data_IF_282161933235
#
_entry.id   IF_282161933235
#
_cell.length_a   1.000
_cell.length_b   1.000
_cell.length_c   1.000
_cell.angle_alpha   90.00
_cell.angle_beta   90.00
_cell.angle_gamma   90.00
#
_symmetry.space_group_name_H-M   'P 1'
#
loop_
_entity.id
_entity.type
_entity.pdbx_description
1 polymer ?
#
# COMPACT_ATOMS: atom_id res chain seq x y z
N UNK A 1 -1.23 -3.62 29.44
CA UNK A 1 -1.15 -2.59 28.51
C UNK A 1 -1.61 -1.26 28.23
N UNK A 2 -1.88 -0.24 27.96
CA UNK A 2 -3.21 0.63 27.52
C UNK A 2 -2.50 0.96 25.88
N UNK A 3 -2.79 0.14 24.90
CA UNK A 3 -3.04 0.86 23.82
C UNK A 3 -3.56 2.27 23.45
N UNK A 4 -2.84 3.07 22.99
CA UNK A 4 -2.98 4.22 23.07
C UNK A 4 -3.57 4.56 21.46
N UNK A 5 -4.39 5.31 20.63
CA UNK A 5 -5.18 5.06 18.98
C UNK A 5 -4.78 6.64 19.02
N UNK A 6 -3.82 6.59 17.77
CA UNK A 6 -3.86 7.97 17.04
C UNK A 6 -4.32 8.05 15.77
N UNK A 7 -4.89 9.31 15.35
CA UNK A 7 -5.56 9.80 14.19
C UNK A 7 -4.33 10.40 13.67
N UNK A 8 -4.71 9.98 11.85
CA UNK A 8 -4.09 10.23 10.94
C UNK A 8 -4.96 10.58 9.71
N UNK A 9 -4.50 11.13 9.12
CA UNK A 9 -5.13 10.97 7.68
C UNK A 9 -4.13 11.64 6.36
N UNK A 10 -4.56 11.32 5.21
CA UNK A 10 -3.89 11.14 3.99
C UNK A 10 -2.43 12.17 4.04
N UNK A 11 -2.39 13.64 4.31
CA UNK A 11 -1.58 14.46 4.51
C UNK A 11 -0.22 13.64 5.41
N UNK A 12 -0.60 12.99 6.56
CA UNK A 12 0.28 12.34 7.15
C UNK A 12 1.44 11.49 6.89
N UNK A 13 0.60 10.80 5.59
CA UNK A 13 1.57 9.86 4.97
C UNK A 13 2.72 10.15 4.59
N UNK A 14 3.70 9.19 4.94
CA UNK A 14 4.91 9.87 4.61
C UNK A 14 5.25 9.85 2.60
N UNK A 15 4.80 8.58 1.97
CA UNK A 15 4.35 8.02 0.75
C UNK A 15 2.95 8.00 0.30
N UNK A 16 2.33 8.77 -0.03
CA UNK A 16 0.92 9.31 -0.27
C UNK A 16 0.43 8.45 -1.62
N UNK A 17 2.06 7.99 -2.51
CA UNK A 17 1.76 7.51 -4.01
C UNK A 17 1.72 5.57 -3.63
N UNK A 18 2.66 5.46 -2.35
CA UNK A 18 2.80 4.10 -2.49
C UNK A 18 1.51 3.29 -1.69
N UNK A 19 1.82 2.04 -1.18
CA UNK A 19 1.28 1.41 -0.41
C UNK A 19 0.71 2.02 0.92
N UNK A 20 -0.99 2.16 0.95
CA UNK A 20 -1.65 3.03 1.76
C UNK A 20 -1.67 1.86 3.27
N UNK A 21 -1.39 2.49 4.77
CA UNK A 21 -1.32 1.62 5.45
C UNK A 21 -3.12 0.74 5.66
N UNK A 22 -2.71 -0.57 5.47
CA UNK A 22 -3.70 -1.20 5.95
C UNK A 22 -4.00 -1.84 7.38
N UNK A 23 -5.40 -2.92 7.26
CA UNK A 23 -4.86 -3.57 9.13
C UNK A 23 -4.63 -4.57 9.18
N UNK A 24 -3.15 -4.63 10.09
CA UNK A 24 -2.57 -5.74 9.86
C UNK A 24 -1.03 -5.29 9.97
N UNK A 25 -1.13 -4.18 8.85
CA UNK A 25 0.76 -3.58 8.40
C UNK A 25 1.05 -3.03 9.86
N UNK A 26 2.49 -3.32 9.98
CA UNK A 26 3.19 -2.26 10.96
C UNK A 26 3.71 -1.10 10.32
N UNK A 27 3.26 -0.22 10.99
CA UNK A 27 4.24 1.15 10.67
C UNK A 27 4.94 1.70 11.66
N UNK A 28 5.79 2.86 11.04
CA UNK A 28 6.82 3.73 11.34
C UNK A 28 6.29 4.61 11.58
N UNK A 29 5.71 6.17 12.96
CA UNK A 29 4.99 6.90 12.96
C UNK A 29 5.71 7.99 14.04
N UNK A 30 5.78 9.36 13.60
CA UNK A 30 6.08 10.06 14.62
C UNK A 30 4.98 10.82 15.20
N UNK A 31 5.05 10.59 16.58
CA UNK A 31 4.18 11.12 17.53
C UNK A 31 4.02 12.80 17.42
N UNK A 32 3.10 13.81 16.93
CA UNK A 32 2.82 14.87 17.40
C UNK A 32 2.17 14.75 18.35
N UNK A 33 2.13 16.27 19.25
CA UNK A 33 1.29 17.10 20.28
C UNK A 33 1.31 17.87 20.07
N UNK A 34 0.02 18.45 19.88
CA UNK A 34 -0.57 19.64 19.40
C UNK A 34 0.03 20.34 20.97
N UNK A 35 0.51 21.66 21.31
CA UNK A 35 0.48 22.34 22.31
C UNK A 35 -0.61 23.15 23.01
N UNK A 36 -1.51 23.71 22.08
CA UNK A 36 -2.63 24.20 22.62
C UNK A 36 -3.79 23.05 23.33
N UNK A 37 -4.18 22.22 22.84
CA UNK A 37 -5.54 21.14 22.98
C UNK A 37 -4.64 19.95 23.66
N UNK A 38 -3.63 19.49 23.67
CA UNK A 38 -2.56 18.38 24.09
C UNK A 38 -2.96 17.05 23.33
N UNK A 39 -4.03 17.08 22.64
CA UNK A 39 -3.80 16.16 21.55
C UNK A 39 -2.96 15.59 20.62
N UNK A 40 -2.65 14.69 20.63
CA UNK A 40 -2.12 13.89 20.80
C UNK A 40 -1.91 13.31 18.95
N UNK A 41 -1.47 13.26 18.10
CA UNK A 41 -1.71 12.45 16.80
C UNK A 41 -0.52 11.86 15.54
N UNK A 42 -0.73 11.24 15.04
CA UNK A 42 0.64 10.07 14.44
C UNK A 42 0.65 11.03 13.01
N UNK A 43 1.80 11.73 12.26
CA UNK A 43 2.75 12.05 11.65
C UNK A 43 3.41 10.94 10.98
N UNK A 44 3.59 11.37 9.30
CA UNK A 44 4.95 10.67 9.19
C UNK A 44 4.84 9.24 8.53
N UNK A 45 3.64 8.78 8.77
CA UNK A 45 3.21 7.14 8.82
C UNK A 45 3.82 6.66 7.47
N UNK A 46 4.34 5.72 7.87
CA UNK A 46 5.11 4.84 6.79
C UNK A 46 4.79 3.38 6.89
N UNK A 47 4.66 2.57 5.96
CA UNK A 47 4.58 1.42 6.44
C UNK A 47 6.14 0.50 6.30
N UNK A 48 6.05 -0.13 7.19
CA UNK A 48 7.49 -1.05 7.52
C UNK A 48 7.16 -2.21 7.26
N UNK A 49 6.11 -2.99 7.58
CA UNK A 49 6.17 -4.43 7.41
C UNK A 49 4.80 -4.44 6.73
N UNK A 50 4.60 -5.27 5.51
CA UNK A 50 3.21 -5.59 5.14
C UNK A 50 2.20 -6.82 5.74
N UNK A 51 1.04 -6.72 6.38
CA UNK A 51 0.39 -7.32 6.82
C UNK A 51 -0.19 -8.08 5.59
N UNK A 52 -0.78 -9.68 6.03
CA UNK A 52 -1.34 -10.46 4.79
C UNK A 52 -2.90 -10.43 4.38
N UNK A 53 -3.52 -9.68 5.42
CA UNK A 53 -4.86 -9.64 5.52
C UNK A 53 -5.23 -8.05 4.50
N UNK A 54 -5.96 -8.70 3.66
CA UNK A 54 -6.51 -7.53 2.60
C UNK A 54 -5.37 -7.55 1.30
N UNK A 55 -4.48 -8.09 1.22
CA UNK A 55 -3.99 -8.12 0.09
C UNK A 55 -3.79 -9.22 -0.89
N UNK A 56 -4.11 -8.67 -1.73
CA UNK A 56 -4.11 -10.00 -2.75
C UNK A 56 -2.64 -10.19 -3.77
N UNK A 57 -2.39 -11.38 -4.06
CA UNK A 57 -1.58 -12.08 -4.38
C UNK A 57 -1.79 -12.17 -6.52
N UNK A 58 -0.92 -12.53 -6.84
CA UNK A 58 -1.18 -12.53 -8.22
C UNK A 58 -0.16 -12.45 -9.11
N UNK A 59 0.22 -13.07 -10.41
CA UNK A 59 1.03 -13.27 -11.45
C UNK A 59 0.73 -12.08 -12.57
N UNK A 60 1.81 -11.08 -12.76
CA UNK A 60 1.63 -10.56 -14.46
C UNK A 60 1.62 -11.55 -15.35
N UNK A 61 0.64 -11.80 -15.99
CA UNK A 61 -0.06 -12.27 -17.15
C UNK A 61 0.29 -11.68 -19.00
N UNK A 62 0.55 -10.47 -18.58
CA UNK A 62 0.14 -9.82 -20.00
C UNK A 62 0.80 -8.52 -19.64
N UNK A 63 1.99 -7.98 -20.26
CA UNK A 63 2.56 -6.87 -20.06
C UNK A 63 2.25 -5.92 -21.42
N UNK A 64 1.60 -4.86 -21.49
CA UNK A 64 1.40 -4.10 -22.71
C UNK A 64 2.36 -2.94 -22.80
N UNK A 65 3.81 -2.71 -23.53
CA UNK A 65 5.12 -1.64 -23.41
C UNK A 65 4.13 -0.33 -24.16
N UNK A 66 3.25 -0.53 -25.37
CA UNK A 66 2.65 0.69 -25.94
C UNK A 66 1.62 1.25 -25.19
N UNK A 67 1.20 1.14 -23.87
CA UNK A 67 0.54 1.69 -23.52
C UNK A 67 0.48 2.01 -21.91
N UNK A 68 1.20 1.72 -21.58
CA UNK A 68 2.00 1.10 -20.01
C UNK A 68 0.90 -0.02 -19.35
N UNK A 69 0.43 -0.71 -19.34
CA UNK A 69 -0.50 -1.34 -18.98
C UNK A 69 0.04 -2.92 -18.42
N UNK A 70 -0.26 -3.66 -17.65
CA UNK A 70 -0.47 -5.15 -17.33
C UNK A 70 -1.07 -5.73 -16.79
N UNK A 71 -1.19 -6.51 -16.69
CA UNK A 71 -2.71 -7.67 -16.54
C UNK A 71 -2.20 -8.77 -15.12
N UNK A 72 -2.75 -8.35 -14.02
CA UNK A 72 -2.33 -9.50 -13.03
C UNK A 72 -3.62 -10.62 -13.02
N UNK A 73 -3.15 -11.83 -12.88
CA UNK A 73 -3.74 -12.80 -12.68
C UNK A 73 -4.22 -13.02 -10.91
N UNK A 74 -5.03 -12.83 -10.14
CA UNK A 74 -5.34 -13.27 -8.75
C UNK A 74 -5.34 -14.22 -8.29
N UNK A 75 -4.35 -14.63 -7.41
CA UNK A 75 -3.94 -16.58 -6.65
C UNK A 75 -5.53 -16.70 -6.37
N UNK A 76 -6.07 -15.72 -5.50
CA UNK A 76 -7.37 -16.03 -4.87
C UNK A 76 -9.07 -15.59 -5.27
N UNK A 77 -8.54 -15.36 -6.50
CA UNK A 77 -10.31 -15.28 -7.75
C UNK A 77 -10.09 -15.36 -9.13
N UNK A 78 -10.60 -16.09 -9.43
CA UNK A 78 -10.63 -16.15 -11.16
C UNK A 78 -10.60 -14.78 -11.79
N UNK A 79 -10.30 -13.63 -11.20
CA UNK A 79 -10.50 -12.47 -11.86
C UNK A 79 -9.18 -11.74 -12.12
N UNK A 80 -8.84 -10.97 -12.99
CA UNK A 80 -8.01 -10.13 -13.53
C UNK A 80 -7.97 -8.89 -13.41
N UNK A 81 -6.96 -8.27 -13.03
CA UNK A 81 -7.08 -7.00 -12.74
C UNK A 81 -5.92 -6.46 -13.47
N UNK A 82 -6.32 -5.48 -13.92
CA UNK A 82 -5.52 -4.29 -15.14
C UNK A 82 -4.63 -3.30 -13.97
N UNK A 83 -3.35 -2.78 -14.04
CA UNK A 83 -2.82 -1.90 -13.08
C UNK A 83 -1.76 -1.00 -14.62
N UNK A 84 -1.51 0.31 -14.08
CA UNK A 84 -0.40 0.88 -15.34
C UNK A 84 0.29 0.86 -14.55
N UNK A 85 1.38 0.06 -15.56
CA UNK A 85 2.89 0.41 -15.03
C UNK A 85 3.62 1.17 -14.53
N UNK A 86 3.55 2.68 -14.57
CA UNK A 86 3.59 3.69 -13.72
C UNK A 86 3.08 3.61 -12.64
N UNK A 87 1.81 3.22 -11.68
CA UNK A 87 1.48 2.85 -10.89
C UNK A 87 2.53 1.79 -9.98
N UNK A 88 3.48 1.06 -10.22
CA UNK A 88 4.14 -0.02 -9.68
C UNK A 88 5.63 0.98 -8.81
N UNK A 89 5.35 1.22 -7.63
CA UNK A 89 6.83 1.41 -7.33
C UNK A 89 7.91 0.35 -7.35
N UNK A 90 8.93 0.66 -8.16
CA UNK A 90 10.10 -0.40 -8.07
C UNK A 90 10.89 -0.49 -9.85
N UNK A 91 10.55 -2.12 -9.36
CA UNK A 91 10.99 -1.93 -11.36
C UNK A 91 10.13 -2.97 -11.96
N UNK A 92 10.02 -2.50 -13.44
CA UNK A 92 9.00 -3.20 -14.53
C UNK A 92 8.87 -4.10 -14.28
N UNK A 93 7.34 -4.42 -13.95
CA UNK A 93 6.77 -5.61 -13.78
C UNK A 93 6.70 -6.36 -14.93
N UNK A 94 7.73 -7.68 -15.06
CA UNK A 94 7.28 -8.50 -16.10
C UNK A 94 6.40 -9.64 -16.49
N UNK A 95 6.27 -9.75 -17.54
CA UNK A 95 5.35 -11.07 -17.58
C UNK A 95 5.77 -12.73 -16.71
N UNK A 96 5.22 -13.28 -15.94
CA UNK A 96 5.36 -14.53 -14.90
C UNK A 96 5.87 -13.84 -13.90
N UNK A 97 5.79 -12.48 -13.64
CA UNK A 97 6.07 -11.85 -11.92
C UNK A 97 5.36 -12.35 -11.28
N UNK A 98 5.48 -12.57 -9.64
CA UNK A 98 5.13 -12.54 -8.69
C UNK A 98 4.90 -11.00 -7.66
N UNK A 99 3.37 -10.68 -8.36
CA UNK A 99 3.57 -9.17 -7.06
C UNK A 99 2.18 -9.89 -6.43
N UNK A 100 2.11 -8.46 -4.93
CA UNK A 100 1.68 -8.13 -4.23
C UNK A 100 0.50 -6.48 -4.49
N UNK A 101 -0.71 -6.63 -4.45
CA UNK A 101 -0.98 -5.35 -4.79
C UNK A 101 -2.84 -5.40 -3.60
N UNK A 102 -2.59 -3.65 -3.75
CA UNK A 102 -4.19 -3.82 -2.81
C UNK A 102 -5.27 -3.34 -3.61
N UNK A 103 -6.03 -3.95 -3.89
CA UNK A 103 -7.55 -3.73 -4.63
C UNK A 103 -8.22 -2.56 -3.95
N UNK A 104 -8.04 -1.44 -4.47
CA UNK A 104 -8.50 -0.02 -4.10
C UNK A 104 -10.54 0.24 -3.59
#
# INVERSE_FOLDING_TARGET
>A
EAKERLMFDGEDLQDPKGALPMLGDEVELTVCVDKPTRKRRAAKVAVTGYGKEGREQGVVTKVKDDVSYAFIRCCDRSDTVFFHINDVEGHAAANGEEVEFNEG
#
